data_IF_900057315062
#
_entry.id   IF_900057315062
#
_cell.length_a   1.000
_cell.length_b   1.000
_cell.length_c   1.000
_cell.angle_alpha   90.00
_cell.angle_beta   90.00
_cell.angle_gamma   90.00
#
_symmetry.space_group_name_H-M   'P 1'
#
loop_
_entity.id
_entity.type
_entity.pdbx_description
1 polymer ?
#
# COMPACT_ATOMS: atom_id res chain seq x y z
N UNK A 1 0.61 -4.16 29.52
CA UNK A 1 1.35 -3.49 28.41
C UNK A 1 1.38 -3.39 27.12
N UNK A 2 0.78 -2.72 26.56
CA UNK A 2 0.71 -2.75 24.95
C UNK A 2 1.84 -2.27 24.16
N UNK A 3 1.96 -3.55 23.19
CA UNK A 3 3.16 -3.21 22.54
C UNK A 3 3.01 -2.74 21.08
N UNK A 4 3.66 -1.82 20.14
CA UNK A 4 3.37 -1.27 18.82
C UNK A 4 4.41 -1.36 18.12
N UNK A 5 4.29 -2.67 17.03
CA UNK A 5 5.10 -2.65 16.20
C UNK A 5 4.93 -1.69 15.18
N UNK A 6 5.70 -0.80 14.10
CA UNK A 6 5.83 -0.23 13.40
C UNK A 6 6.63 0.10 12.09
N UNK A 7 5.81 -0.53 10.99
CA UNK A 7 7.06 -0.75 9.67
C UNK A 7 6.69 1.03 9.30
N UNK A 8 7.87 1.52 9.20
CA UNK A 8 8.34 3.33 8.68
C UNK A 8 7.79 3.39 7.57
N UNK A 9 6.88 4.70 7.09
CA UNK A 9 6.79 5.23 5.88
C UNK A 9 7.72 4.87 4.76
N UNK A 10 7.71 4.61 3.82
CA UNK A 10 9.00 4.92 2.01
C UNK A 10 9.97 3.89 2.49
N UNK A 11 9.92 2.63 3.76
CA UNK A 11 11.08 2.15 4.32
C UNK A 11 11.30 1.04 3.15
N UNK A 12 10.56 0.51 2.04
CA UNK A 12 10.58 -0.52 0.79
C UNK A 12 9.13 -0.59 0.62
N UNK A 13 8.73 0.65 -0.85
CA UNK A 13 7.49 0.46 -0.97
C UNK A 13 6.63 -0.73 -1.86
N UNK A 14 7.84 -1.39 -2.58
CA UNK A 14 6.72 -2.77 -3.22
C UNK A 14 7.22 -4.09 -2.57
N UNK A 15 7.02 -4.33 -1.47
CA UNK A 15 7.33 -5.30 -0.65
C UNK A 15 6.49 -5.42 0.84
N UNK A 16 5.69 -6.69 1.07
CA UNK A 16 5.38 -6.58 2.31
C UNK A 16 6.37 -6.21 3.50
N UNK A 17 6.23 -6.09 5.12
CA UNK A 17 7.32 -5.92 6.01
C UNK A 17 7.87 -7.43 6.53
N UNK A 18 8.33 -8.11 5.80
CA UNK A 18 8.62 -9.58 6.18
C UNK A 18 9.34 -9.96 7.99
N UNK A 19 10.16 -8.78 8.03
CA UNK A 19 10.96 -8.85 9.37
C UNK A 19 9.54 -8.20 10.15
N UNK A 20 8.74 -6.90 10.53
CA UNK A 20 7.67 -7.22 11.20
C UNK A 20 6.59 -8.36 11.70
N UNK A 21 6.37 -8.99 9.97
CA UNK A 21 5.79 -10.23 10.26
C UNK A 21 6.17 -11.69 10.78
N UNK A 22 7.28 -11.32 10.62
CA UNK A 22 8.08 -12.61 11.93
C UNK A 22 8.31 -12.22 13.10
N UNK A 23 8.48 -10.92 13.85
CA UNK A 23 8.61 -10.75 15.11
C UNK A 23 7.33 -11.34 15.43
N UNK A 24 5.64 -10.35 15.23
CA UNK A 24 4.44 -10.66 15.33
C UNK A 24 4.15 -11.90 15.55
N UNK A 25 4.54 -12.84 14.64
CA UNK A 25 4.56 -14.34 14.36
C UNK A 25 5.15 -14.94 16.11
N UNK A 26 6.30 -14.46 16.32
CA UNK A 26 7.07 -15.43 17.22
C UNK A 26 6.19 -14.44 18.68
N UNK A 27 6.17 -13.38 19.07
CA UNK A 27 5.37 -12.09 19.79
C UNK A 27 4.22 -13.19 20.08
N UNK A 28 2.82 -13.63 19.07
CA UNK A 28 1.79 -14.20 19.05
C UNK A 28 2.00 -15.61 19.80
N UNK A 29 3.17 -16.18 19.03
CA UNK A 29 3.23 -17.70 19.63
C UNK A 29 3.56 -17.68 21.55
N UNK A 30 3.85 -16.80 21.58
CA UNK A 30 4.63 -16.67 23.14
C UNK A 30 3.25 -15.60 23.99
N UNK A 31 2.41 -15.29 23.46
CA UNK A 31 0.80 -14.94 24.27
C UNK A 31 1.36 -13.92 24.27
N UNK A 32 2.45 -12.57 23.64
CA UNK A 32 2.64 -11.69 23.90
C UNK A 32 1.16 -10.48 23.38
N UNK A 33 0.64 -9.57 23.80
CA UNK A 33 -0.15 -8.75 23.51
C UNK A 33 0.47 -7.65 22.49
N UNK A 34 0.60 -7.65 21.39
CA UNK A 34 1.19 -6.52 20.01
C UNK A 34 -0.16 -6.20 19.00
N UNK A 35 0.70 -4.63 18.64
CA UNK A 35 -0.22 -4.28 17.31
C UNK A 35 0.73 -4.48 16.27
N UNK A 36 0.31 -3.85 14.52
CA UNK A 36 0.88 -3.89 13.90
C UNK A 36 0.54 -2.68 13.28
N UNK A 37 1.28 -1.50 12.97
CA UNK A 37 1.56 -0.68 12.39
C UNK A 37 1.99 -0.53 10.79
N UNK A 38 1.15 -1.23 9.22
CA UNK A 38 2.36 -0.73 8.42
C UNK A 38 1.88 0.70 7.67
N UNK A 39 2.94 1.73 8.17
CA UNK A 39 2.78 3.24 8.02
C UNK A 39 3.18 3.18 6.62
N UNK A 40 3.71 2.48 5.38
CA UNK A 40 4.60 2.05 4.54
C UNK A 40 3.04 2.45 3.53
N UNK A 41 2.10 1.45 3.71
CA UNK A 41 1.22 1.47 3.17
C UNK A 41 -0.07 2.18 3.53
N UNK A 42 0.28 2.47 4.29
CA UNK A 42 -1.10 3.59 4.66
C UNK A 42 -0.50 4.69 3.84
N UNK A 43 0.95 5.53 4.19
CA UNK A 43 1.23 6.58 3.78
C UNK A 43 0.84 6.61 2.03
N UNK A 44 1.56 5.66 1.38
CA UNK A 44 1.24 5.52 0.03
C UNK A 44 -0.54 5.65 -0.85
N UNK A 45 -1.10 4.97 0.06
CA UNK A 45 -2.41 5.18 -0.11
C UNK A 45 -3.38 6.22 0.50
N UNK A 46 -2.58 6.89 1.17
CA UNK A 46 -2.96 8.42 1.40
C UNK A 46 -2.71 9.00 0.64
N UNK A 47 -1.66 9.45 -0.51
CA UNK A 47 -0.70 9.99 -1.18
C UNK A 47 -1.39 9.59 -2.63
N UNK A 48 -1.91 8.59 -2.62
CA UNK A 48 -2.59 8.43 -3.62
C UNK A 48 -3.74 8.94 -4.11
N UNK A 49 -4.67 8.50 -3.05
CA UNK A 49 -6.01 9.42 -2.75
C UNK A 49 -5.65 10.72 -2.83
N UNK A 50 -4.86 11.26 -2.40
CA UNK A 50 -4.80 13.23 -2.17
C UNK A 50 -4.43 13.21 -3.21
N UNK A 51 -3.80 12.88 -4.09
CA UNK A 51 -2.92 13.23 -5.51
C UNK A 51 -4.08 14.15 -6.50
N UNK A 52 -4.71 15.43 -6.73
CA UNK A 52 -5.44 15.11 -7.42
C UNK A 52 -4.17 16.15 -8.71
N UNK A 53 -4.49 15.97 -9.77
CA UNK A 53 -4.42 16.58 -11.49
C UNK A 53 -4.03 17.66 -11.15
N UNK A 54 -3.03 19.11 -10.14
CA UNK A 54 -3.31 20.34 -10.14
C UNK A 54 -3.13 21.00 -11.73
N UNK A 55 -4.16 22.09 -11.70
CA UNK A 55 -4.24 22.54 -12.89
C UNK A 55 -2.38 23.09 -13.30
N UNK A 56 -1.76 23.82 -12.09
CA UNK A 56 -0.52 24.12 -12.61
C UNK A 56 0.59 23.70 -12.58
N UNK A 57 0.50 21.84 -12.99
CA UNK A 57 1.39 20.92 -13.15
C UNK A 57 1.01 20.08 -14.12
N UNK A 58 2.14 20.20 -15.28
CA UNK A 58 2.21 19.54 -16.25
C UNK A 58 2.41 17.91 -16.19
N UNK A 59 1.79 17.54 -16.23
CA UNK A 59 2.03 15.52 -15.94
C UNK A 59 1.55 15.03 -17.73
N UNK A 60 2.47 14.27 -17.09
CA UNK A 60 2.33 12.99 -18.92
C UNK A 60 0.90 12.34 -19.14
N UNK A 61 1.37 12.41 -19.76
CA UNK A 61 -0.49 12.10 -20.42
C UNK A 61 -0.81 10.61 -19.40
N UNK A 62 0.04 9.68 -18.94
CA UNK A 62 -0.11 8.42 -18.13
C UNK A 62 -0.09 8.66 -16.97
N UNK A 63 0.50 9.90 -16.72
CA UNK A 63 0.20 10.03 -14.93
C UNK A 63 -1.42 10.59 -15.04
N UNK A 64 -1.10 11.62 -15.78
CA UNK A 64 -2.88 11.99 -15.30
C UNK A 64 -4.09 10.88 -15.86
N UNK A 65 -3.47 9.93 -16.31
CA UNK A 65 -4.80 9.36 -16.55
C UNK A 65 -4.79 8.53 -15.43
N UNK A 66 -3.50 7.44 -15.09
CA UNK A 66 -4.07 7.02 -13.40
C UNK A 66 -4.28 7.75 -12.59
N UNK A 67 -3.99 9.00 -12.39
CA UNK A 67 -4.56 9.61 -11.09
C UNK A 67 -6.05 9.71 -11.34
N UNK A 68 -6.74 10.20 -12.71
CA UNK A 68 -8.34 10.26 -12.65
C UNK A 68 -8.58 9.18 -12.65
N UNK A 69 -7.87 7.91 -12.91
CA UNK A 69 -8.71 6.41 -12.40
C UNK A 69 -8.47 5.86 -10.98
N UNK A 70 -7.79 6.68 -9.76
CA UNK A 70 -6.61 6.02 -9.11
C UNK A 70 -7.31 5.24 -8.27
N UNK A 71 -9.05 5.31 -7.83
CA UNK A 71 -10.06 3.92 -7.20
C UNK A 71 -10.30 3.16 -8.26
N UNK A 72 -10.37 2.61 -9.59
CA UNK A 72 -10.56 1.63 -10.17
C UNK A 72 -9.38 0.94 -10.32
N UNK A 73 -7.79 1.90 -10.80
CA UNK A 73 -6.21 1.23 -10.25
C UNK A 73 -5.98 0.51 -8.95
N UNK A 74 -6.53 1.25 -8.12
CA UNK A 74 -6.33 0.54 -6.42
C UNK A 74 -7.53 -0.77 -6.30
N UNK A 75 -8.67 -0.55 -6.81
CA UNK A 75 -9.54 -1.81 -7.09
C UNK A 75 -8.91 -2.88 -7.66
N UNK A 76 -8.60 -2.96 -8.98
CA UNK A 76 -7.91 -3.50 -9.41
C UNK A 76 -7.11 -4.20 -9.07
N UNK A 77 -5.85 -3.98 -8.90
CA UNK A 77 -4.89 -4.24 -7.90
C UNK A 77 -4.86 -5.34 -6.81
N UNK A 78 -6.03 -4.58 -6.05
CA UNK A 78 -6.57 -5.65 -5.00
C UNK A 78 -7.08 -6.94 -5.44
N UNK A 79 -7.58 -7.03 -6.31
CA UNK A 79 -8.70 -7.82 -7.00
C UNK A 79 -7.81 -9.21 -7.80
N UNK A 80 -8.00 -10.59 -7.65
CA UNK A 80 -7.57 -11.72 -8.18
C UNK A 80 -7.67 -11.48 -9.85
N UNK A 81 -9.36 -10.96 -9.70
CA UNK A 81 -9.69 -11.40 -10.99
C UNK A 81 -9.04 -10.89 -12.05
N UNK A 82 -8.21 -9.22 -11.46
CA UNK A 82 -7.56 -8.86 -12.63
C UNK A 82 -6.04 -9.60 -13.50
N UNK A 83 -5.94 -10.52 -12.96
CA UNK A 83 -4.75 -10.79 -13.13
C UNK A 83 -5.08 -12.43 -13.53
N UNK A 84 -6.24 -12.51 -13.83
CA UNK A 84 -6.86 -13.47 -14.64
C UNK A 84 -7.18 -12.96 -16.32
N UNK A 85 -7.19 -11.66 -16.77
CA UNK A 85 -7.05 -11.05 -17.85
C UNK A 85 -5.90 -10.12 -17.87
N UNK A 86 -5.37 -10.82 -19.18
CA UNK A 86 -4.07 -10.60 -19.33
C UNK A 86 -3.79 -8.89 -20.20
N UNK A 87 -4.87 -8.71 -20.42
CA UNK A 87 -4.97 -6.96 -21.57
C UNK A 87 -5.23 -6.00 -20.10
N UNK A 88 -6.06 -6.39 -18.81
CA UNK A 88 -5.91 -5.33 -17.64
C UNK A 88 -4.76 -5.63 -16.84
N UNK A 89 -3.85 -6.37 -17.02
CA UNK A 89 -2.70 -6.89 -16.42
C UNK A 89 -1.55 -5.78 -16.59
N UNK A 90 -1.05 -5.74 -18.56
CA UNK A 90 -0.14 -5.47 -19.21
C UNK A 90 -0.07 -3.87 -19.42
#
# INVERSE_FOLDING_TARGET
>A
MHMILIHPPVAKPCEPPAGITKLSGALAFHGINHTILDANLEALLYIAGNTHPQAHKQYDKWTARALRNITGNLESVKSWKTFQNIDRYK
#
